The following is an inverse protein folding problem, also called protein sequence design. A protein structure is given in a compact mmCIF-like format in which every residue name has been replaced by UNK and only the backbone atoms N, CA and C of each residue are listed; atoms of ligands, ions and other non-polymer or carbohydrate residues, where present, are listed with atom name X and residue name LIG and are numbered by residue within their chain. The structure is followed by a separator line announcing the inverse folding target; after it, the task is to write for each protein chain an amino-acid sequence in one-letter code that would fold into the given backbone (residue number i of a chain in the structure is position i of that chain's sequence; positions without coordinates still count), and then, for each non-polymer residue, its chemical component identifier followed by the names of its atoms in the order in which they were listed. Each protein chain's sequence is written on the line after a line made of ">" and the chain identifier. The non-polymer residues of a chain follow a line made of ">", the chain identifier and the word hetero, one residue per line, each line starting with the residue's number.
data_IF_989987148630
#
_entry.id   IF_989987148630
#
_cell.length_a   1.000
_cell.length_b   1.000
_cell.length_c   1.000
_cell.angle_alpha   90.00
_cell.angle_beta   90.00
_cell.angle_gamma   90.00
#
_symmetry.space_group_name_H-M   'P 1'
#
loop_
_entity.id
_entity.type
_entity.pdbx_description
1 polymer ?
#
# COMPACT_ATOMS: atom_id res chain seq x y z
N UNK A 1 3.31 7.05 24.95
CA UNK A 1 3.86 6.81 24.14
C UNK A 1 3.72 8.26 23.40
N UNK A 2 4.73 8.97 22.26
CA UNK A 2 4.66 10.41 22.16
C UNK A 2 3.80 9.68 20.67
N UNK A 3 3.00 10.82 19.84
CA UNK A 3 1.97 10.17 18.34
C UNK A 3 3.26 9.89 17.73
N UNK A 4 4.85 10.39 17.70
CA UNK A 4 5.63 10.42 16.36
C UNK A 4 6.21 8.72 17.06
N UNK A 5 6.26 8.13 17.98
CA UNK A 5 6.78 6.77 18.48
C UNK A 5 5.65 5.90 18.26
N UNK A 6 4.41 6.01 18.10
CA UNK A 6 3.88 4.92 17.38
C UNK A 6 3.48 4.89 15.57
N UNK A 7 3.92 6.16 15.79
CA UNK A 7 3.98 5.90 13.62
C UNK A 7 5.98 5.59 13.23
N UNK A 8 6.47 5.35 14.41
CA UNK A 8 8.25 4.70 13.62
C UNK A 8 7.46 4.57 12.74
N UNK A 9 8.19 3.55 12.24
CA UNK A 9 8.94 2.16 10.96
C UNK A 9 8.97 1.22 11.76
N UNK A 10 7.99 -0.10 11.82
CA UNK A 10 8.02 -1.00 12.75
C UNK A 10 8.42 -2.63 11.57
N UNK A 11 7.94 -2.65 10.61
CA UNK A 11 8.27 -3.66 10.02
C UNK A 11 8.66 -3.57 8.37
N UNK A 12 9.47 -4.46 7.57
CA UNK A 12 9.41 -4.33 6.32
C UNK A 12 8.43 -5.09 5.86
N UNK A 13 7.45 -4.07 4.51
CA UNK A 13 6.79 -5.36 3.61
C UNK A 13 7.89 -5.97 2.26
N UNK A 14 7.36 -6.79 1.95
CA UNK A 14 8.26 -7.26 0.94
C UNK A 14 7.06 -7.44 0.01
N UNK A 15 7.33 -7.27 -1.79
CA UNK A 15 6.27 -7.36 -2.34
C UNK A 15 6.70 -8.01 -3.62
N UNK A 16 5.82 -9.00 -4.19
CA UNK A 16 5.79 -9.15 -5.17
C UNK A 16 6.51 -9.25 -6.44
N UNK A 17 7.58 -9.97 -6.85
CA UNK A 17 8.54 -9.34 -7.98
C UNK A 17 8.03 -8.83 -9.03
N UNK A 18 8.64 -7.68 -9.22
CA UNK A 18 7.61 -7.08 -10.66
C UNK A 18 6.09 -6.87 -10.28
N UNK A 19 5.67 -6.64 -9.36
CA UNK A 19 4.02 -6.60 -8.86
C UNK A 19 3.83 -4.95 -9.00
N UNK A 20 2.69 -4.30 -8.84
CA UNK A 20 2.32 -3.15 -8.46
C UNK A 20 2.85 -2.05 -7.95
N UNK A 21 2.93 -3.07 -6.61
CA UNK A 21 3.40 -1.91 -5.85
C UNK A 21 5.25 -2.32 -5.63
N UNK A 22 5.80 -3.13 -5.96
CA UNK A 22 7.45 -3.05 -6.83
C UNK A 22 7.66 -1.90 -7.66
N UNK A 23 6.67 -2.04 -8.94
CA UNK A 23 7.04 -0.70 -9.71
C UNK A 23 6.69 0.61 -9.16
N UNK A 24 5.72 1.08 -8.62
CA UNK A 24 5.26 1.74 -8.02
C UNK A 24 6.15 2.68 -6.98
N UNK A 25 6.72 1.55 -6.14
CA UNK A 25 7.73 2.32 -5.00
C UNK A 25 9.20 2.19 -4.98
N UNK A 26 9.36 1.36 -6.41
CA UNK A 26 10.76 1.12 -7.34
C UNK A 26 11.36 0.60 -6.04
N UNK A 27 11.12 -0.50 -5.14
CA UNK A 27 12.03 -1.43 -4.56
C UNK A 27 11.22 -2.58 -4.01
N UNK A 28 12.06 -3.66 -3.91
CA UNK A 28 10.94 -5.10 -3.59
C UNK A 28 10.49 -5.06 -2.15
N UNK A 29 11.24 -4.09 -1.24
CA UNK A 29 10.44 -4.18 -0.09
C UNK A 29 10.57 -2.65 0.61
N UNK A 30 9.75 -2.32 1.39
CA UNK A 30 9.52 -0.34 2.47
C UNK A 30 9.40 -0.71 3.65
N UNK A 31 10.11 -0.05 4.64
CA UNK A 31 9.86 -0.08 5.86
C UNK A 31 8.39 1.05 6.36
N UNK A 32 7.72 0.34 6.99
CA UNK A 32 6.05 0.69 6.99
C UNK A 32 6.02 0.76 8.75
N UNK A 33 5.41 1.51 8.57
CA UNK A 33 4.37 1.91 10.50
C UNK A 33 3.66 0.65 10.67
N UNK A 34 2.86 0.97 11.84
CA UNK A 34 1.90 -0.60 12.57
C UNK A 34 1.24 -0.02 13.29
N UNK A 35 -0.30 -0.01 13.25
CA UNK A 35 -1.26 0.52 14.14
C UNK A 35 -2.82 -0.45 13.91
N UNK A 36 -1.87 -1.86 14.08
CA UNK A 36 -3.32 -2.33 13.83
C UNK A 36 -3.03 -3.53 14.52
N UNK A 37 -4.63 -4.20 15.46
CA UNK A 37 -4.46 -5.44 15.89
C UNK A 37 -5.08 -6.97 15.03
N UNK A 38 -5.22 -6.39 14.04
CA UNK A 38 -6.36 -7.24 12.95
C UNK A 38 -5.42 -7.09 11.66
N UNK A 39 -5.79 -8.18 10.40
CA UNK A 39 -5.40 -8.40 9.44
C UNK A 39 -5.79 -9.56 8.55
N UNK A 40 -5.71 -9.45 7.37
CA UNK A 40 -6.43 -9.78 6.37
C UNK A 40 -5.71 -12.32 6.59
N UNK A 41 -7.43 -12.77 7.29
CA UNK A 41 -7.15 -13.74 7.36
C UNK A 41 -7.19 -14.60 6.34
N UNK A 42 -7.94 -14.13 5.28
CA UNK A 42 -8.28 -15.26 4.34
C UNK A 42 -8.79 -14.09 3.29
N UNK A 43 -8.03 -14.13 1.80
CA UNK A 43 -8.48 -13.05 1.10
C UNK A 43 -9.92 -13.32 0.13
N UNK A 44 -10.41 -12.60 0.38
CA UNK A 44 -11.87 -12.86 -1.12
C UNK A 44 -10.83 -13.49 -2.48
N UNK A 45 -12.33 -13.55 -3.49
CA UNK A 45 -11.49 -14.49 -4.75
C UNK A 45 -10.79 -13.35 -5.78
N UNK A 46 -11.24 -12.16 -5.32
CA UNK A 46 -10.43 -11.45 -6.62
C UNK A 46 -9.17 -10.52 -5.83
N UNK A 47 -9.36 -10.42 -4.36
CA UNK A 47 -8.42 -9.94 -3.50
C UNK A 47 -6.77 -10.91 -3.88
N UNK A 48 -6.19 -9.68 -4.23
CA UNK A 48 -4.29 -9.95 -4.67
C UNK A 48 -3.63 -9.55 -3.98
N UNK A 49 -2.65 -10.81 -2.68
CA UNK A 49 -1.93 -9.71 -1.74
C UNK A 49 -0.36 -10.02 -2.64
N UNK A 50 -0.60 -8.35 -2.96
CA UNK A 50 0.74 -8.27 -3.50
C UNK A 50 2.04 -8.09 -2.49
N UNK A 51 1.76 -7.66 -1.05
CA UNK A 51 2.98 -7.17 -0.45
C UNK A 51 2.80 -8.06 1.41
N UNK A 52 3.51 -8.61 1.48
CA UNK A 52 3.37 -9.19 2.84
C UNK A 52 5.13 -8.64 4.23
N UNK A 53 4.22 -8.63 5.14
CA UNK A 53 4.54 -8.68 6.42
C UNK A 53 5.96 -9.74 6.51
N UNK A 54 7.13 -9.56 7.34
CA UNK A 54 7.89 -10.96 7.53
C UNK A 54 7.29 -12.28 8.34
N UNK A 55 6.09 -11.85 9.00
CA UNK A 55 5.30 -12.86 9.40
C UNK A 55 4.13 -13.74 8.63
N UNK A 56 4.47 -13.02 7.64
CA UNK A 56 3.49 -13.61 6.05
C UNK A 56 1.66 -12.74 6.49
N UNK A 57 2.11 -12.20 7.18
CA UNK A 57 0.92 -11.24 7.24
C UNK A 57 0.41 -10.28 6.00
N UNK A 58 -0.56 -10.42 5.41
CA UNK A 58 -0.91 -9.11 4.02
C UNK A 58 -1.08 -8.24 4.45
N UNK A 59 0.14 -7.21 3.58
CA UNK A 59 0.38 -5.94 4.02
C UNK A 59 -0.26 -4.84 2.48
N UNK A 60 -0.55 -5.14 1.78
CA UNK A 60 -0.57 -5.04 0.73
C UNK A 60 -1.24 -5.34 -0.75
N UNK A 61 -2.38 -4.96 -1.10
CA UNK A 61 -3.50 -5.82 -1.81
C UNK A 61 -3.92 -4.64 -3.25
N UNK A 62 -4.79 -5.62 -4.26
CA UNK A 62 -5.45 -4.73 -5.23
C UNK A 62 -6.65 -6.10 -5.67
N UNK A 63 -7.33 -5.56 -6.55
CA UNK A 63 -8.80 -5.46 -6.94
C UNK A 63 -8.36 -6.76 -8.08
N UNK A 64 -7.98 -7.92 -8.46
CA UNK A 64 -7.83 -8.37 -9.45
C UNK A 64 -9.18 -8.00 -10.59
N UNK A 65 -8.43 -7.64 -11.94
CA UNK A 65 -9.51 -7.13 -13.20
C UNK A 65 -10.28 -5.61 -12.76
N UNK A 66 -10.21 -5.12 -11.77
CA UNK A 66 -10.97 -4.14 -11.16
C UNK A 66 -10.45 -3.03 -12.63
N UNK A 67 -11.68 -1.86 -12.96
CA UNK A 67 -11.46 -1.12 -14.08
C UNK A 67 -11.08 -0.17 -13.69
N UNK A 68 -10.52 0.12 -12.18
CA UNK A 68 -9.88 1.13 -11.43
C UNK A 68 -8.99 0.90 -10.77
N UNK A 69 -8.35 2.15 -9.99
CA UNK A 69 -7.11 2.27 -9.26
C UNK A 69 -8.12 1.71 -7.33
N UNK A 70 -7.13 0.10 -7.64
CA UNK A 70 -7.59 -0.19 -5.99
C UNK A 70 -6.48 -0.85 -5.21
N UNK A 71 -5.33 0.08 -5.37
CA UNK A 71 -4.01 -0.35 -4.46
C UNK A 71 -4.48 -0.33 -3.05
N UNK A 72 -4.42 -0.79 -2.22
CA UNK A 72 -5.01 -0.70 -0.76
C UNK A 72 -3.56 -1.54 0.23
N UNK A 73 -3.89 -0.75 1.25
CA UNK A 73 -1.98 -1.14 2.18
C UNK A 73 -3.12 -1.06 4.00
N UNK A 74 -2.10 -1.83 4.29
CA UNK A 74 -2.74 -2.21 5.92
C UNK A 74 -1.60 -1.02 6.92
N UNK A 75 -0.60 -0.73 6.75
CA UNK A 75 -0.06 0.46 7.56
C UNK A 75 -1.13 2.27 6.97
N UNK A 76 -0.17 2.75 7.82
CA UNK A 76 -0.64 4.17 7.12
C UNK A 76 -0.29 4.80 6.82
N UNK A 77 -0.22 5.22 5.81
CA UNK A 77 0.46 6.27 4.91
C UNK A 77 0.32 7.66 4.49
N UNK A 78 -0.56 8.11 5.36
CA UNK A 78 -1.18 9.36 5.53
C UNK A 78 -0.17 10.03 6.54
N UNK A 79 0.28 9.31 7.27
CA UNK A 79 1.75 9.68 8.13
C UNK A 79 2.78 10.70 7.48
N UNK A 80 3.60 11.70 7.68
CA UNK A 80 4.39 12.43 7.12
C UNK A 80 4.13 12.18 5.60
N UNK A 81 2.49 12.16 4.66
CA UNK A 81 2.91 11.76 3.78
C UNK A 81 3.83 12.50 2.59
N UNK A 82 3.85 13.93 2.45
CA UNK A 82 4.63 14.93 2.32
C UNK A 82 5.68 14.70 2.23
N UNK A 83 6.88 13.98 2.71
CA UNK A 83 8.23 13.84 2.93
C UNK A 83 8.47 12.26 3.10
N UNK A 84 7.56 11.20 3.85
CA UNK A 84 7.59 9.68 3.82
C UNK A 84 7.73 9.23 1.98
N UNK A 85 9.13 8.58 1.54
CA UNK A 85 9.24 8.28 -0.07
C UNK A 85 8.64 7.27 0.16
N UNK A 86 7.78 6.39 0.81
CA UNK A 86 6.93 5.00 0.95
C UNK A 86 5.34 6.09 0.38
N UNK A 87 4.99 6.70 1.26
CA UNK A 87 3.48 7.19 0.88
C UNK A 87 3.21 8.56 0.05
N UNK A 88 4.26 9.10 -0.52
CA UNK A 88 4.02 9.93 -1.36
C UNK A 88 3.54 9.15 -2.64
N UNK A 89 4.61 8.29 -3.44
CA UNK A 89 4.28 7.71 -4.42
C UNK A 89 2.52 7.17 -4.56
N UNK A 90 2.59 6.63 -3.16
CA UNK A 90 0.74 6.35 -3.52
C UNK A 90 -0.38 7.31 -3.85
N UNK A 91 -0.02 8.54 -2.74
CA UNK A 91 -1.27 9.02 -2.89
C UNK A 91 -0.81 9.82 -4.44
N UNK A 92 0.32 10.00 -5.24
CA UNK A 92 0.43 10.43 -6.45
C UNK A 92 -0.41 9.73 -7.57
N UNK A 93 0.36 8.42 -7.09
CA UNK A 93 -0.59 7.10 -8.39
C UNK A 93 -1.79 7.28 -8.17
N UNK A 94 -2.63 7.50 -7.01
CA UNK A 94 -4.30 7.63 -6.88
C UNK A 94 -4.50 8.85 -7.35
N UNK A 95 -3.81 10.10 -7.16
CA UNK A 95 -4.38 10.97 -7.53
C UNK A 95 -4.45 10.84 -9.33
N UNK A 96 -3.44 10.60 -9.90
CA UNK A 96 -3.08 10.16 -11.46
C UNK A 96 -4.37 9.49 -11.84
N UNK A 97 -4.52 8.49 -11.39
CA UNK A 97 -5.41 7.19 -11.68
C UNK A 97 -6.74 8.01 -11.71
N UNK A 98 -7.27 8.80 -10.47
CA UNK A 98 -8.60 9.92 -10.96
C UNK A 98 -8.88 10.30 -11.87
N UNK A 99 -7.64 11.26 -12.02
CA UNK A 99 -7.88 12.17 -13.13
C UNK A 99 -8.19 11.74 -14.55
N UNK A 100 -7.02 10.15 -14.69
CA UNK A 100 -7.18 9.50 -15.76
C UNK A 100 -8.75 9.50 -16.05
N UNK A 101 -9.15 8.64 -14.62
CA UNK A 101 -10.41 8.16 -14.75
C UNK A 101 -11.70 9.37 -15.15
N UNK A 102 -11.64 10.70 -14.54
CA UNK A 102 -12.48 11.82 -14.90
C UNK A 102 -12.36 11.98 -16.36
N UNK A 103 -11.23 11.53 -17.07
CA UNK A 103 -10.99 12.25 -18.34
C UNK A 103 -11.44 10.95 -19.46
N UNK A 104 -11.68 9.70 -18.83
CA UNK A 104 -12.35 8.45 -19.53
C UNK A 104 -13.97 8.89 -19.47
N UNK A 105 -14.26 9.68 -18.79
CA UNK A 105 -15.77 9.77 -18.33
C UNK A 105 -16.38 10.72 -18.17
N UNK A 106 -15.40 12.10 -19.12
CA UNK A 106 -16.11 13.35 -19.20
C UNK A 106 -16.46 13.14 -20.65
#
# INVERSE_FOLDING_TARGET
>A
AVIEEQFAPRHAVRFAEGGVFHRLLGAPEVMTNTLHGQGIARPGSRIVIDGHAPDGTPEAIYVADAPGFTLSVQWHPEWNATNDPVSRPLFTAFGDAVRAWAAQHA
#
